data_IF_471151060955
#
_entry.id   IF_471151060955
#
_cell.length_a   1.000
_cell.length_b   1.000
_cell.length_c   1.000
_cell.angle_alpha   90.00
_cell.angle_beta   90.00
_cell.angle_gamma   90.00
#
_symmetry.space_group_name_H-M   'P 1'
#
loop_
_entity.id
_entity.type
_entity.pdbx_description
1 polymer ?
#
# COMPACT_ATOMS: atom_id res chain seq x y z
N UNK A 1 3.13 36.67 -14.23
CA UNK A 1 3.46 35.64 -13.96
C UNK A 1 2.21 34.80 -13.07
N UNK A 2 1.74 33.74 -13.47
CA UNK A 2 0.34 33.31 -12.82
C UNK A 2 1.00 31.96 -11.60
N UNK A 3 2.27 31.61 -11.64
CA UNK A 3 2.54 30.42 -10.95
C UNK A 3 2.39 30.45 -9.43
N UNK A 4 2.04 29.96 -8.78
CA UNK A 4 1.44 29.80 -7.09
C UNK A 4 0.37 31.16 -6.79
N UNK A 5 -0.30 31.73 -7.77
CA UNK A 5 -1.29 32.50 -7.51
C UNK A 5 -2.79 31.45 -7.18
N UNK A 6 -3.05 32.21 -5.85
CA UNK A 6 -4.20 31.50 -4.84
C UNK A 6 -3.68 29.89 -4.65
N UNK A 7 -2.81 30.25 -4.40
CA UNK A 7 -2.22 29.11 -3.90
C UNK A 7 -0.90 28.90 -2.35
N UNK A 8 -1.06 28.00 -1.16
CA UNK A 8 -0.27 27.74 -0.55
C UNK A 8 1.36 26.84 -0.47
N UNK A 9 2.12 27.29 -0.30
CA UNK A 9 3.29 26.11 -0.08
C UNK A 9 2.45 24.83 -0.02
N UNK A 10 1.69 24.41 0.76
CA UNK A 10 1.01 23.44 1.29
C UNK A 10 0.03 22.18 0.04
N UNK A 11 -0.33 23.59 -0.34
CA UNK A 11 -1.62 22.81 -1.77
C UNK A 11 -0.14 22.17 -2.93
N UNK A 12 1.34 22.55 -3.02
CA UNK A 12 2.22 21.83 -3.89
C UNK A 12 2.64 20.46 -2.95
N UNK A 13 3.27 21.03 -1.41
CA UNK A 13 4.37 20.03 -1.43
C UNK A 13 3.06 18.91 -0.21
N UNK A 14 2.01 18.78 0.23
CA UNK A 14 1.08 18.09 0.60
C UNK A 14 0.60 16.76 -0.97
N UNK A 15 0.65 17.25 -2.03
CA UNK A 15 -0.24 16.89 -3.12
C UNK A 15 1.02 16.14 -3.97
N UNK A 16 2.37 16.76 -4.01
CA UNK A 16 3.47 15.91 -4.43
C UNK A 16 3.82 14.38 -3.26
N UNK A 17 3.63 15.07 -1.98
CA UNK A 17 3.99 13.61 -1.14
C UNK A 17 3.09 12.92 -1.18
N UNK A 18 1.64 13.17 -1.72
CA UNK A 18 0.10 12.07 -1.70
C UNK A 18 1.04 10.81 -2.85
N UNK A 19 1.52 11.87 -3.56
CA UNK A 19 1.94 11.29 -5.38
C UNK A 19 2.85 10.53 -4.84
N UNK A 20 4.06 11.07 -4.54
CA UNK A 20 4.78 10.11 -4.37
C UNK A 20 4.60 9.01 -2.92
N UNK A 21 3.93 8.99 -2.16
CA UNK A 21 3.35 7.65 -1.26
C UNK A 21 2.53 6.68 -2.33
N UNK A 22 1.73 7.24 -3.23
CA UNK A 22 0.83 6.53 -4.11
C UNK A 22 1.66 5.24 -5.10
N UNK A 23 2.57 6.49 -5.58
CA UNK A 23 3.81 5.75 -6.47
C UNK A 23 4.57 4.48 -6.24
N UNK A 24 5.00 5.09 -4.63
CA UNK A 24 5.63 4.06 -3.89
C UNK A 24 4.68 2.58 -3.28
N UNK A 25 3.80 2.87 -3.42
CA UNK A 25 3.26 1.97 -2.42
C UNK A 25 2.51 1.01 -4.12
N UNK A 26 2.70 1.28 -5.24
CA UNK A 26 2.42 1.03 -6.61
C UNK A 26 3.57 0.10 -6.97
N UNK A 27 4.87 0.48 -6.50
CA UNK A 27 6.53 -0.57 -6.64
C UNK A 27 5.87 -1.69 -5.88
N UNK A 28 5.12 -1.44 -4.46
CA UNK A 28 5.10 -2.22 -3.83
C UNK A 28 4.48 -3.58 -3.89
N UNK A 29 3.11 -3.18 -4.57
CA UNK A 29 1.91 -3.29 -5.06
C UNK A 29 2.82 -4.37 -6.25
N UNK A 30 3.21 -4.21 -7.17
CA UNK A 30 3.98 -5.13 -8.73
C UNK A 30 4.93 -5.95 -7.73
N UNK A 31 5.81 -5.47 -6.94
CA UNK A 31 6.41 -6.35 -6.18
C UNK A 31 6.24 -7.71 -5.78
N UNK A 32 4.68 -7.42 -4.92
CA UNK A 32 4.37 -8.27 -3.84
C UNK A 32 3.34 -9.43 -4.98
N UNK A 33 2.93 -8.70 -6.35
CA UNK A 33 2.24 -9.29 -7.14
C UNK A 33 3.31 -10.62 -7.68
N UNK A 34 4.94 -10.25 -8.00
CA UNK A 34 5.66 -11.08 -8.20
C UNK A 34 6.16 -12.15 -7.53
N UNK A 35 6.43 -11.56 -6.00
CA UNK A 35 6.67 -12.53 -4.98
C UNK A 35 5.32 -13.24 -4.56
N UNK A 36 3.82 -12.95 -4.67
CA UNK A 36 2.37 -14.18 -4.77
C UNK A 36 2.74 -15.43 -5.88
N UNK A 37 3.18 -14.92 -7.27
CA UNK A 37 3.72 -15.66 -8.16
C UNK A 37 4.76 -16.45 -7.95
N UNK A 38 5.58 -16.59 -7.49
CA UNK A 38 6.94 -17.11 -7.11
C UNK A 38 6.73 -17.87 -6.20
N UNK A 39 6.10 -17.55 -4.99
CA UNK A 39 5.27 -18.45 -3.94
C UNK A 39 4.18 -19.61 -4.55
N UNK A 40 3.52 -19.34 -5.19
CA UNK A 40 2.12 -20.38 -5.91
C UNK A 40 3.16 -21.34 -6.78
N UNK A 41 4.44 -20.59 -7.60
CA UNK A 41 5.02 -21.56 -7.95
C UNK A 41 6.03 -22.89 -7.50
N UNK A 42 6.13 -22.61 -6.06
CA UNK A 42 7.17 -23.27 -5.03
C UNK A 42 5.97 -23.95 -4.79
N UNK A 43 4.79 -23.77 -4.43
CA UNK A 43 3.32 -24.56 -3.48
C UNK A 43 3.28 -25.40 -4.46
N UNK A 44 3.22 -25.31 -6.10
CA UNK A 44 2.91 -26.24 -6.96
C UNK A 44 4.14 -27.20 -6.85
N UNK A 45 5.16 -26.57 -7.18
CA UNK A 45 6.47 -27.52 -7.22
C UNK A 45 6.54 -28.50 -6.05
N UNK A 46 6.01 -28.12 -4.88
CA UNK A 46 6.41 -29.18 -3.72
C UNK A 46 5.02 -29.85 -3.34
N UNK A 47 3.95 -29.79 -3.89
CA UNK A 47 2.75 -29.77 -3.53
C UNK A 47 2.72 -31.79 -3.01
N UNK A 48 3.64 -32.52 -3.76
CA UNK A 48 3.67 -33.45 -3.29
C UNK A 48 5.29 -34.05 -2.70
N UNK A 49 6.05 -33.08 -1.69
CA UNK A 49 6.90 -32.92 -1.25
C UNK A 49 6.57 -33.55 0.14
N UNK A 50 6.81 -34.65 0.45
CA UNK A 50 6.33 -34.68 2.39
C UNK A 50 7.29 -34.53 2.71
N UNK A 51 7.30 -33.62 4.14
CA UNK A 51 7.92 -33.11 5.38
C UNK A 51 7.02 -33.27 6.98
N UNK A 52 7.88 -33.37 7.65
CA UNK A 52 7.14 -33.78 9.29
C UNK A 52 6.87 -32.62 9.36
N UNK A 53 5.58 -31.67 10.01
CA UNK A 53 5.14 -30.90 10.12
C UNK A 53 5.38 -31.03 11.84
N UNK A 54 5.68 -29.84 12.21
CA UNK A 54 5.75 -29.84 13.93
C UNK A 54 5.26 -28.91 15.06
N UNK A 55 5.20 -29.80 15.80
CA UNK A 55 3.99 -28.44 16.80
C UNK A 55 4.91 -28.64 18.17
N UNK A 56 5.52 -27.35 18.83
CA UNK A 56 6.36 -27.36 19.84
C UNK A 56 7.73 -27.88 19.16
N UNK A 57 8.01 -27.88 18.20
CA UNK A 57 9.30 -28.46 17.92
C UNK A 57 9.50 -29.91 17.42
N UNK A 58 8.56 -30.46 17.80
CA UNK A 58 8.23 -32.06 18.04
C UNK A 58 7.46 -32.41 16.70
N UNK A 59 7.93 -33.30 16.17
CA UNK A 59 7.35 -34.12 15.01
C UNK A 59 6.18 -34.46 15.57
N UNK A 60 4.64 -34.10 14.44
CA UNK A 60 3.62 -34.21 15.01
C UNK A 60 3.14 -35.01 13.85
N UNK A 61 3.07 -34.28 12.79
CA UNK A 61 1.69 -35.19 11.54
C UNK A 61 2.12 -35.05 10.17
N UNK A 62 2.93 -35.51 9.08
CA UNK A 62 2.96 -35.35 7.88
C UNK A 62 2.09 -34.38 7.27
N UNK A 63 3.08 -33.82 6.80
CA UNK A 63 2.39 -32.08 5.91
C UNK A 63 3.30 -31.96 3.97
N UNK A 64 3.18 -31.15 3.10
CA UNK A 64 4.20 -31.04 2.28
C UNK A 64 4.94 -29.68 2.40
N UNK A 65 5.79 -29.81 2.05
CA UNK A 65 6.69 -28.28 1.89
C UNK A 65 5.67 -27.51 0.64
N UNK A 66 5.42 -27.98 -0.22
CA UNK A 66 4.22 -27.29 -1.04
C UNK A 66 3.03 -26.45 -0.14
N UNK A 67 2.29 -27.13 0.96
CA UNK A 67 1.73 -26.97 2.06
C UNK A 67 1.91 -25.61 3.08
N UNK A 68 3.46 -25.19 3.16
CA UNK A 68 4.09 -24.41 4.03
C UNK A 68 4.30 -23.19 2.71
N UNK A 69 4.42 -23.19 1.80
CA UNK A 69 4.26 -22.11 0.78
C UNK A 69 2.78 -21.55 0.68
N UNK A 70 2.09 -22.26 0.49
CA UNK A 70 0.76 -22.19 0.59
C UNK A 70 0.15 -21.33 1.18
N UNK A 71 0.25 -21.40 2.41
CA UNK A 71 0.22 -21.18 4.44
C UNK A 71 0.27 -19.25 3.93
N UNK A 72 1.77 -19.17 3.44
CA UNK A 72 2.37 -18.21 3.47
C UNK A 72 2.06 -17.29 2.10
N UNK A 73 1.51 -17.52 0.97
CA UNK A 73 0.82 -17.23 0.03
C UNK A 73 -0.38 -16.61 0.40
N UNK A 74 -1.32 -17.18 1.03
CA UNK A 74 -2.96 -17.14 2.02
C UNK A 74 -2.39 -16.04 2.98
N UNK A 75 -1.55 -15.97 3.47
CA UNK A 75 -1.23 -14.64 4.36
C UNK A 75 -1.01 -13.43 3.48
N UNK A 76 -0.37 -13.71 2.46
CA UNK A 76 0.30 -12.63 1.87
C UNK A 76 -1.00 -11.79 1.23
N UNK A 77 -2.01 -12.77 0.80
CA UNK A 77 -2.71 -12.04 -0.07
C UNK A 77 -3.77 -11.40 0.38
N UNK A 78 -3.78 -11.31 1.99
CA UNK A 78 -5.04 -10.49 2.74
C UNK A 78 -4.30 -9.00 3.02
N UNK A 79 -2.78 -9.03 2.73
CA UNK A 79 -1.79 -7.87 2.32
C UNK A 79 -1.85 -7.66 1.35
N UNK A 80 -2.12 -7.95 0.02
CA UNK A 80 -2.34 -7.69 -0.99
C UNK A 80 -3.59 -6.65 -1.32
N UNK A 81 -4.81 -7.78 -1.01
CA UNK A 81 -5.92 -7.32 -1.21
C UNK A 81 -5.91 -5.49 -0.39
N UNK A 82 -5.70 -5.77 0.60
CA UNK A 82 -5.50 -4.18 1.75
C UNK A 82 -4.85 -3.06 0.96
N UNK A 83 -3.63 -3.43 0.32
CA UNK A 83 -3.06 -2.34 -0.67
C UNK A 83 -3.52 -2.58 -1.97
N UNK A 84 -3.84 -3.09 -2.65
CA UNK A 84 -4.73 -2.62 -3.68
C UNK A 84 -5.76 -1.45 -3.24
N UNK A 85 -6.46 -1.91 -2.45
CA UNK A 85 -7.32 -0.99 -1.66
C UNK A 85 -6.97 0.25 -1.34
N UNK A 86 -6.06 0.06 -1.02
CA UNK A 86 -5.33 1.61 0.13
C UNK A 86 -5.04 2.26 -1.73
N UNK A 87 -4.19 1.80 -2.20
CA UNK A 87 -4.26 2.47 -3.98
C UNK A 87 -5.18 2.92 -4.29
N UNK A 88 -6.25 2.14 -4.74
CA UNK A 88 -7.54 2.87 -5.13
C UNK A 88 -7.66 3.84 -4.66
N UNK A 89 -8.04 3.84 -3.20
CA UNK A 89 -8.86 4.97 -2.69
C UNK A 89 -8.13 5.94 -2.02
N UNK A 90 -6.78 6.02 -2.29
CA UNK A 90 -5.38 6.62 -1.42
C UNK A 90 -5.83 8.15 -2.40
N UNK A 91 -6.01 9.35 -1.39
CA UNK A 91 -6.98 10.63 -1.84
C UNK A 91 -5.81 11.58 -1.63
N UNK A 92 -5.62 12.43 -2.91
CA UNK A 92 -5.07 13.44 -3.05
C UNK A 92 -5.39 14.96 -2.17
N UNK A 93 -4.85 15.52 -1.37
CA UNK A 93 -5.48 16.82 -0.25
C UNK A 93 -5.68 17.84 -1.13
N UNK A 94 -6.14 18.18 -2.00
CA UNK A 94 -6.35 19.12 -2.96
C UNK A 94 -6.17 20.65 -2.88
N UNK A 95 -6.79 21.56 -3.60
CA UNK A 95 -5.86 22.78 -3.46
C UNK A 95 -6.99 23.68 -2.43
N UNK A 96 -6.60 23.12 -1.07
CA UNK A 96 -7.14 23.90 0.01
C UNK A 96 -6.75 25.23 0.11
N UNK A 97 -5.49 26.25 0.01
CA UNK A 97 -5.76 27.33 0.70
C UNK A 97 -4.73 26.89 2.20
N UNK A 98 -4.63 27.64 3.11
CA UNK A 98 -3.81 28.08 3.88
C UNK A 98 -4.40 27.14 5.38
N UNK A 99 -5.80 27.47 5.40
CA UNK A 99 -6.79 26.57 6.33
C UNK A 99 -7.63 25.85 6.13
N UNK A 100 -7.86 25.39 5.11
CA UNK A 100 -8.58 24.87 4.36
C UNK A 100 -10.00 25.21 3.72
N UNK A 101 -9.73 26.48 3.57
CA UNK A 101 -11.22 27.28 2.65
C UNK A 101 -11.39 27.54 1.33
N UNK A 102 -10.49 27.30 0.84
CA UNK A 102 -9.33 27.46 -0.65
C UNK A 102 -9.84 28.93 -0.87
N UNK A 103 -10.10 30.05 0.06
CA UNK A 103 -10.77 30.99 -0.52
C UNK A 103 -9.66 32.28 -0.92
N UNK A 104 -8.65 31.89 -1.55
CA UNK A 104 -7.37 32.83 -2.14
C UNK A 104 -7.66 32.05 -3.78
N UNK A 105 -7.94 30.84 -3.93
CA UNK A 105 -8.62 29.76 -5.44
C UNK A 105 -9.36 30.58 -5.77
N UNK A 106 -10.75 30.65 -4.92
CA UNK A 106 -12.07 30.80 -5.29
C UNK A 106 -12.19 32.24 -5.54
N UNK A 107 -11.49 33.45 -5.07
CA UNK A 107 -11.77 34.85 -5.13
C UNK A 107 -10.43 34.51 -6.23
N UNK A 108 -9.84 34.07 -6.55
CA UNK A 108 -9.22 34.17 -7.99
C UNK A 108 -9.81 33.74 -9.44
N UNK A 109 -10.12 32.39 -8.99
CA UNK A 109 -11.28 31.77 -9.76
C UNK A 109 -12.47 32.52 -10.15
N UNK A 110 -13.08 33.19 -9.29
CA UNK A 110 -14.40 34.15 -9.79
C UNK A 110 -15.82 33.28 -8.99
N UNK A 111 -15.60 31.81 -8.25
CA UNK A 111 -16.37 30.78 -7.95
C UNK A 111 -15.97 29.48 -7.76
N UNK A 112 -17.22 29.24 -6.51
CA UNK A 112 -16.18 27.74 -5.96
C UNK A 112 -16.54 26.37 -7.15
N UNK A 113 -17.35 26.95 -7.88
CA UNK A 113 -17.72 25.39 -8.98
C UNK A 113 -16.42 26.00 -10.11
N UNK A 114 -15.53 27.15 -10.04
CA UNK A 114 -14.58 26.87 -10.75
C UNK A 114 -13.03 26.31 -10.23
N UNK A 115 -13.20 26.50 -9.02
CA UNK A 115 -12.47 26.21 -8.01
C UNK A 115 -12.61 24.36 -8.02
N UNK A 116 -13.70 23.69 -7.68
CA UNK A 116 -14.07 22.09 -7.76
C UNK A 116 -13.52 21.88 -9.33
N UNK A 117 -14.13 22.34 -10.38
CA UNK A 117 -13.34 22.07 -11.70
C UNK A 117 -11.89 21.80 -11.97
N UNK A 118 -11.45 22.94 -11.27
CA UNK A 118 -9.57 22.91 -11.07
C UNK A 118 -9.05 21.88 -10.15
N UNK A 119 -9.76 21.48 -9.37
CA UNK A 119 -9.03 20.43 -8.21
C UNK A 119 -9.47 19.02 -8.93
N UNK A 120 -10.44 18.71 -9.78
CA UNK A 120 -11.08 18.07 -10.27
C UNK A 120 -10.01 17.42 -11.44
N UNK A 121 -9.76 18.40 -12.12
CA UNK A 121 -8.81 18.74 -13.38
C UNK A 121 -7.53 17.95 -12.91
N UNK A 122 -6.99 18.65 -11.86
CA UNK A 122 -5.46 18.02 -11.07
C UNK A 122 -5.74 16.89 -10.67
N UNK A 123 -6.48 16.61 -10.05
CA UNK A 123 -6.65 15.00 -9.64
C UNK A 123 -6.55 14.04 -10.64
N UNK A 124 -7.44 14.85 -11.96
CA UNK A 124 -7.30 13.17 -13.03
C UNK A 124 -5.68 13.79 -13.44
N UNK A 125 -5.41 14.44 -13.44
CA UNK A 125 -3.97 14.62 -14.08
C UNK A 125 -2.84 13.56 -13.70
N UNK A 126 -2.71 14.46 -12.19
CA UNK A 126 -1.94 13.19 -11.33
C UNK A 126 -2.72 12.21 -10.76
N UNK A 127 -3.64 11.61 -11.76
CA UNK A 127 -4.21 9.91 -11.54
C UNK A 127 -4.90 9.61 -9.86
N UNK A 128 -5.21 10.81 -9.28
CA UNK A 128 -5.99 10.55 -8.09
C UNK A 128 -7.51 9.97 -8.23
N UNK A 129 -8.09 9.32 -7.85
CA UNK A 129 -10.01 8.97 -7.99
C UNK A 129 -10.52 9.67 -7.06
N UNK A 130 -9.66 10.43 -6.31
CA UNK A 130 -10.06 10.92 -4.68
C UNK A 130 -9.10 12.29 -4.28
N UNK A 131 -10.28 13.13 -3.96
CA UNK A 131 -9.72 14.38 -3.67
C UNK A 131 -10.26 14.68 -2.01
N UNK A 132 -9.45 14.95 -0.67
CA UNK A 132 -10.22 15.00 0.25
C UNK A 132 -10.97 16.39 0.35
N UNK A 133 -12.42 16.09 1.04
CA UNK A 133 -13.47 17.16 0.91
C UNK A 133 -13.35 17.78 1.93
N UNK A 134 -12.63 17.87 3.31
CA UNK A 134 -12.37 18.68 4.27
C UNK A 134 -11.18 18.32 4.64
N UNK A 135 -10.32 19.60 5.08
CA UNK A 135 -9.13 19.17 5.71
C UNK A 135 -8.32 20.84 5.70
N UNK A 136 -7.52 20.52 7.01
CA UNK A 136 -7.04 21.91 6.81
C UNK A 136 -5.37 22.18 6.60
N UNK A 137 -4.71 22.90 6.33
CA UNK A 137 -3.29 23.10 6.22
C UNK A 137 -2.32 21.89 5.46
N UNK A 138 -3.02 20.69 6.46
CA UNK A 138 -2.12 19.29 5.92
C UNK A 138 -2.93 18.65 6.34
N UNK A 139 -2.81 17.42 5.47
CA UNK A 139 -3.87 15.80 5.36
C UNK A 139 -3.86 15.72 6.77
N UNK A 140 -4.67 14.67 7.01
CA UNK A 140 -4.64 13.98 8.48
C UNK A 140 -3.72 12.99 8.46
N UNK A 141 -2.94 13.19 9.57
CA UNK A 141 -2.10 12.68 9.43
C UNK A 141 -2.17 10.36 9.65
N UNK A 142 -3.57 10.51 10.08
CA UNK A 142 -4.49 8.76 10.25
C UNK A 142 -4.22 8.17 9.02
N UNK A 143 -3.75 9.27 7.60
CA UNK A 143 -3.58 7.97 6.54
C UNK A 143 -2.04 7.68 6.26
N UNK A 144 -1.08 8.11 7.13
CA UNK A 144 0.64 8.14 6.95
C UNK A 144 0.27 6.14 8.07
N UNK A 145 -0.41 6.69 9.36
CA UNK A 145 -0.42 5.52 9.81
C UNK A 145 -1.57 4.12 8.98
N UNK A 146 -2.26 4.23 8.37
CA UNK A 146 -2.52 3.28 7.03
C UNK A 146 -1.54 3.01 6.90
N UNK A 147 -1.05 3.56 5.48
CA UNK A 147 0.33 3.20 4.02
C UNK A 147 1.04 2.28 6.12
N UNK A 148 1.62 2.68 6.82
CA UNK A 148 2.52 1.79 7.82
C UNK A 148 2.14 0.49 8.09
N UNK A 149 0.53 0.40 8.48
CA UNK A 149 0.20 -0.93 8.93
C UNK A 149 -0.65 -1.58 7.89
N UNK A 150 0.01 -1.02 6.49
CA UNK A 150 -0.19 -1.76 5.35
C UNK A 150 0.69 -2.35 5.19
N UNK A 151 1.72 -1.89 5.19
CA UNK A 151 3.20 -2.07 4.61
C UNK A 151 3.76 -3.39 5.32
N UNK A 152 3.09 -2.97 7.14
CA UNK A 152 3.70 -3.74 8.33
C UNK A 152 2.91 -5.35 7.83
N UNK A 153 1.53 -5.15 7.68
CA UNK A 153 0.79 -6.50 7.62
C UNK A 153 1.51 -7.24 6.26
N UNK A 154 1.66 -6.66 4.87
CA UNK A 154 2.51 -7.19 3.70
C UNK A 154 3.39 -8.07 4.42
N UNK A 155 4.55 -7.23 4.94
CA UNK A 155 6.00 -7.61 5.78
C UNK A 155 5.64 -8.39 6.68
N UNK A 156 4.65 -9.37 7.17
CA UNK A 156 4.34 -10.20 7.82
C UNK A 156 4.60 -11.58 7.50
N UNK A 157 3.98 -12.29 6.53
CA UNK A 157 3.83 -13.11 5.70
C UNK A 157 5.75 -13.64 5.27
N UNK A 158 6.11 -12.55 4.45
CA UNK A 158 7.62 -13.19 4.17
C UNK A 158 8.46 -12.96 5.15
N UNK A 159 8.28 -12.78 6.20
CA UNK A 159 9.11 -12.72 7.35
C UNK A 159 8.79 -13.95 7.96
N UNK A 160 7.68 -14.40 8.08
CA UNK A 160 7.17 -15.61 8.87
C UNK A 160 7.80 -16.86 7.89
N UNK A 161 7.68 -16.89 6.80
CA UNK A 161 8.30 -17.82 6.12
C UNK A 161 9.69 -17.88 5.70
N UNK A 162 10.47 -16.76 5.92
CA UNK A 162 12.06 -16.91 6.14
C UNK A 162 12.45 -17.60 7.46
N UNK A 163 11.14 -16.94 8.69
CA UNK A 163 11.77 -17.61 9.86
C UNK A 163 11.32 -19.52 9.46
N UNK A 164 10.71 -19.44 9.20
CA UNK A 164 9.99 -21.21 8.66
C UNK A 164 11.21 -21.86 8.09
N UNK A 165 11.70 -20.76 6.86
CA UNK A 165 13.01 -21.74 6.07
C UNK A 165 13.95 -22.11 6.95
N UNK A 166 14.27 -20.86 7.90
CA UNK A 166 15.58 -20.90 8.02
C UNK A 166 15.02 -22.26 9.63
N UNK A 167 14.19 -22.50 10.07
CA UNK A 167 13.99 -23.13 11.30
C UNK A 167 13.81 -24.87 10.30
N UNK A 168 13.47 -24.69 8.98
CA UNK A 168 13.57 -25.98 8.38
C UNK A 168 14.99 -26.20 8.33
N UNK A 169 15.51 -25.52 7.51
CA UNK A 169 17.36 -25.72 7.54
C UNK A 169 18.01 -26.64 9.18
N UNK A 170 17.70 -25.45 9.93
CA UNK A 170 18.22 -26.16 11.36
C UNK A 170 17.48 -27.14 11.50
N UNK A 171 16.90 -27.75 11.11
CA UNK A 171 15.60 -29.49 11.74
C UNK A 171 16.52 -30.00 10.84
N UNK A 172 17.27 -30.03 9.43
CA UNK A 172 17.73 -30.60 8.18
C UNK A 172 16.43 -31.39 7.27
N UNK A 173 15.26 -30.29 7.35
CA UNK A 173 14.69 -30.87 6.61
C UNK A 173 14.20 -30.31 5.13
N UNK A 174 15.13 -29.27 5.05
CA UNK A 174 15.49 -28.69 3.84
C UNK A 174 16.86 -27.99 3.69
N UNK A 175 17.55 -28.34 2.89
CA UNK A 175 18.87 -28.02 2.51
C UNK A 175 18.92 -27.29 0.91
#
# INVERSE_FOLDING_TARGET
EAIHAGMTSRDLTENIEALQVRDGLVIVHDKTVTLLARIGEKAAQYSSQPIAGRSHNVPAQITTLGKRFASSAEELLFGYERLTSLIERYPMRGIKGPVGTAQDSIDLLGSSDAHQKLEAAIAKELGFNRVLDSTGQVYPRSLDYEVLTTLVQLAASPSSLATSIRLMAGAELVT
#
